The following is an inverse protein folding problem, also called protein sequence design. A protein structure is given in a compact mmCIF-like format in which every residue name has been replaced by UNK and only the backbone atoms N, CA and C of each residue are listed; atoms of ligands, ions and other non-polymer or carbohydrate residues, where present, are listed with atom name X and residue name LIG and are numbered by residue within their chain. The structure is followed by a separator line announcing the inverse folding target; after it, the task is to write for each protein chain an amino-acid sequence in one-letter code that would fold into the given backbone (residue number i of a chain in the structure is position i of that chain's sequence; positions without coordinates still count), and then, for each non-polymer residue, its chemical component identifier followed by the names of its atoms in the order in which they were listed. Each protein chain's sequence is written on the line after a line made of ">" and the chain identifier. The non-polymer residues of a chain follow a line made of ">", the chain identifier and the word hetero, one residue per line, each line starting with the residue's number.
data_IF_378856292164
#
_entry.id   IF_378856292164
#
_cell.length_a   1.000
_cell.length_b   1.000
_cell.length_c   1.000
_cell.angle_alpha   90.00
_cell.angle_beta   90.00
_cell.angle_gamma   90.00
#
_symmetry.space_group_name_H-M   'P 1'
#
loop_
_entity.id
_entity.type
_entity.pdbx_description
1 polymer ?
#
# COMPACT_ATOMS: atom_id res chain seq x y z
N UNK A 1 60.78 52.61 -20.26
CA UNK A 1 60.53 51.34 -20.32
C UNK A 1 58.92 51.24 -20.14
N UNK A 2 58.37 49.98 -21.54
CA UNK A 2 57.24 50.03 -21.08
C UNK A 2 56.65 48.70 -20.91
N UNK A 3 55.86 48.26 -20.04
CA UNK A 3 55.60 46.48 -19.78
C UNK A 3 54.62 46.33 -20.72
N UNK A 4 54.74 45.47 -21.82
CA UNK A 4 53.84 44.61 -22.47
C UNK A 4 53.04 43.53 -21.47
N UNK A 5 51.58 43.31 -21.22
CA UNK A 5 51.09 43.22 -20.28
C UNK A 5 50.67 41.52 -21.08
N UNK A 6 51.52 40.68 -21.48
CA UNK A 6 50.62 39.42 -22.18
C UNK A 6 49.59 39.10 -21.78
N UNK A 7 48.45 39.97 -22.28
CA UNK A 7 46.94 39.15 -22.19
C UNK A 7 46.86 37.43 -23.06
N UNK A 8 47.94 36.72 -23.29
CA UNK A 8 47.18 35.47 -23.70
C UNK A 8 47.65 34.26 -23.00
N UNK A 9 48.91 34.60 -22.09
CA UNK A 9 49.41 33.68 -20.93
C UNK A 9 48.58 33.70 -19.80
N UNK A 10 47.31 34.22 -19.90
CA UNK A 10 46.16 34.31 -18.92
C UNK A 10 44.86 33.90 -18.76
N UNK A 11 44.48 33.57 -20.08
CA UNK A 11 43.40 33.14 -20.76
C UNK A 11 43.15 31.44 -20.59
N UNK A 12 45.00 30.79 -20.60
CA UNK A 12 44.52 29.41 -20.43
C UNK A 12 44.51 29.11 -18.87
N UNK A 13 45.24 29.57 -17.59
CA UNK A 13 45.24 28.99 -16.44
C UNK A 13 44.06 29.62 -15.45
N UNK A 14 42.64 30.41 -16.49
CA UNK A 14 41.64 31.02 -15.86
C UNK A 14 40.96 29.98 -16.76
N UNK A 15 40.88 29.57 -17.98
CA UNK A 15 40.12 28.58 -18.65
C UNK A 15 40.08 27.22 -17.46
N UNK A 16 41.04 27.01 -17.20
CA UNK A 16 40.98 26.13 -16.90
C UNK A 16 40.66 26.18 -15.07
N UNK A 17 40.68 26.96 -13.94
CA UNK A 17 39.79 27.02 -13.40
C UNK A 17 38.31 27.35 -13.46
N UNK A 18 38.13 27.88 -14.32
CA UNK A 18 36.09 28.00 -14.74
C UNK A 18 35.74 26.54 -15.09
N UNK A 19 36.52 25.18 -15.69
CA UNK A 19 36.37 24.30 -15.67
C UNK A 19 35.93 23.18 -14.49
N UNK A 20 36.69 23.23 -14.13
CA UNK A 20 36.88 22.58 -12.83
C UNK A 20 35.88 22.94 -11.61
N UNK A 21 35.44 23.92 -11.38
CA UNK A 21 34.21 24.53 -10.79
C UNK A 21 32.84 23.86 -10.92
N UNK A 22 32.78 23.18 -12.35
CA UNK A 22 31.46 22.97 -12.88
C UNK A 22 31.13 21.39 -12.43
N UNK A 23 31.76 20.71 -11.57
CA UNK A 23 31.64 19.30 -11.31
C UNK A 23 30.41 18.84 -9.93
N UNK A 24 30.95 19.93 -9.09
CA UNK A 24 30.93 19.60 -7.51
C UNK A 24 28.84 19.82 -7.36
N UNK A 25 28.15 20.09 -8.63
CA UNK A 25 26.51 20.54 -8.69
C UNK A 25 25.62 19.66 -8.24
N UNK A 26 26.04 18.54 -8.14
CA UNK A 26 24.63 17.35 -8.13
C UNK A 26 25.11 16.15 -7.38
N UNK A 27 25.07 16.91 -5.93
CA UNK A 27 24.93 15.64 -4.74
C UNK A 27 24.12 16.35 -3.48
N UNK A 28 24.39 17.46 -3.32
CA UNK A 28 23.71 18.04 -1.99
C UNK A 28 22.31 18.69 -2.40
N UNK A 29 21.58 18.26 -2.34
CA UNK A 29 20.17 18.49 -2.67
C UNK A 29 19.78 18.50 -0.69
N UNK A 30 19.33 19.36 0.05
CA UNK A 30 19.24 19.54 1.47
C UNK A 30 18.11 18.32 1.36
N UNK A 31 18.28 17.32 1.99
CA UNK A 31 17.29 15.72 2.60
C UNK A 31 16.97 16.66 3.90
N UNK A 32 16.35 17.35 3.68
CA UNK A 32 15.51 17.60 5.12
C UNK A 32 14.09 16.74 5.06
N UNK A 33 14.56 15.34 5.54
CA UNK A 33 13.09 14.39 6.17
C UNK A 33 12.98 15.07 7.22
N UNK A 34 12.92 15.83 7.56
CA UNK A 34 11.91 16.64 9.07
C UNK A 34 11.04 16.03 9.33
N UNK A 35 11.18 14.48 10.39
CA UNK A 35 10.37 14.05 11.14
C UNK A 35 10.23 15.16 12.35
N UNK A 36 8.98 16.01 11.96
CA UNK A 36 8.55 16.55 13.60
C UNK A 36 8.97 15.96 14.56
N UNK A 37 9.71 16.16 15.57
CA UNK A 37 9.45 15.78 16.77
C UNK A 37 8.11 15.80 17.21
N UNK A 38 8.10 14.22 17.64
CA UNK A 38 7.18 14.11 18.72
C UNK A 38 6.49 14.96 19.03
N UNK A 39 4.87 15.07 18.91
CA UNK A 39 3.92 15.73 19.57
C UNK A 39 3.46 15.05 20.55
N UNK A 40 4.58 15.54 21.85
CA UNK A 40 3.60 15.04 23.53
C UNK A 40 2.21 15.25 23.04
N UNK A 41 1.38 14.28 22.99
CA UNK A 41 -0.02 14.25 22.91
C UNK A 41 -0.58 14.58 24.07
N UNK A 42 -1.49 16.05 24.58
CA UNK A 42 -1.68 15.47 25.60
C UNK A 42 -2.12 14.56 25.76
N UNK A 43 -2.69 13.52 27.20
CA UNK A 43 -2.85 12.50 27.40
C UNK A 43 -4.51 12.51 27.21
N UNK A 44 -4.78 11.40 25.78
CA UNK A 44 -6.08 11.50 25.61
C UNK A 44 -7.02 11.12 26.52
N UNK A 45 -7.88 11.65 27.49
CA UNK A 45 -8.55 11.65 28.13
C UNK A 45 -9.83 10.78 27.53
N UNK A 46 -10.32 9.64 27.35
CA UNK A 46 -11.16 9.22 26.92
C UNK A 46 -12.64 9.33 27.11
N UNK A 47 -13.19 10.70 26.64
CA UNK A 47 -14.93 11.03 27.05
C UNK A 47 -15.12 9.70 27.26
N UNK A 48 -16.10 9.81 28.30
CA UNK A 48 -17.15 8.62 28.73
C UNK A 48 -18.03 8.98 27.98
N UNK A 49 -18.82 7.92 26.68
CA UNK A 49 -19.95 7.94 26.32
C UNK A 49 -19.04 7.44 24.78
N UNK A 50 -17.66 7.12 24.70
CA UNK A 50 -17.01 6.31 23.65
C UNK A 50 -17.58 5.31 24.23
N UNK A 51 -18.28 4.53 24.52
CA UNK A 51 -18.59 3.03 24.16
C UNK A 51 -18.39 2.68 22.78
N UNK A 52 -17.26 2.04 22.55
CA UNK A 52 -16.88 1.51 21.72
C UNK A 52 -17.67 1.10 21.04
N UNK A 53 -17.92 1.37 19.21
CA UNK A 53 -19.14 0.14 18.53
C UNK A 53 -18.18 -1.14 18.81
N UNK A 54 -19.21 -1.80 19.43
CA UNK A 54 -18.89 -2.89 19.82
C UNK A 54 -18.04 -3.59 18.84
N UNK A 55 -17.33 -4.33 19.18
CA UNK A 55 -15.77 -5.53 18.47
C UNK A 55 -16.97 -6.33 17.78
N UNK A 56 -18.03 -5.99 16.95
CA UNK A 56 -18.65 -6.87 16.72
C UNK A 56 -18.86 -6.14 15.10
N UNK A 57 -17.55 -6.32 14.57
CA UNK A 57 -18.11 -6.68 13.09
C UNK A 57 -16.45 -6.53 11.79
N UNK A 58 -16.19 -7.96 12.37
CA UNK A 58 -15.31 -8.65 12.06
C UNK A 58 -15.38 -10.40 11.92
N UNK A 59 -16.18 -11.10 11.94
CA UNK A 59 -17.02 -12.27 11.94
C UNK A 59 -17.90 -12.36 10.63
N UNK A 60 -18.21 -11.95 10.24
CA UNK A 60 -18.58 -11.93 8.50
C UNK A 60 -17.38 -13.14 7.52
N UNK A 61 -17.77 -14.48 8.22
CA UNK A 61 -17.18 -15.06 7.14
C UNK A 61 -17.79 -15.01 5.83
N UNK A 62 -17.24 -14.84 4.59
CA UNK A 62 -18.20 -14.97 3.57
C UNK A 62 -19.06 -16.14 3.61
N UNK A 63 -20.33 -16.28 3.90
CA UNK A 63 -21.25 -17.27 3.80
C UNK A 63 -20.94 -17.99 2.41
N UNK A 64 -20.11 -18.97 2.81
CA UNK A 64 -19.68 -19.76 1.30
C UNK A 64 -21.33 -20.78 1.47
N UNK A 65 -22.03 -21.19 0.76
CA UNK A 65 -23.02 -22.29 0.79
C UNK A 65 -22.36 -23.22 1.51
N UNK A 66 -23.14 -23.56 2.70
CA UNK A 66 -22.33 -23.84 4.30
C UNK A 66 -21.20 -24.85 4.16
N UNK A 67 -19.95 -24.69 5.35
CA UNK A 67 -19.09 -25.29 5.06
C UNK A 67 -19.25 -26.99 5.70
N UNK A 68 -18.74 -27.95 4.95
CA UNK A 68 -18.56 -29.24 5.30
C UNK A 68 -18.32 -29.04 6.78
N UNK A 69 -19.27 -29.34 7.91
CA UNK A 69 -18.56 -29.64 9.10
C UNK A 69 -18.41 -28.11 10.00
N UNK A 70 -17.83 -28.66 11.33
CA UNK A 70 -17.23 -27.26 11.51
C UNK A 70 -15.69 -26.71 10.99
N UNK A 71 -16.18 -25.28 11.11
CA UNK A 71 -15.06 -24.93 10.41
C UNK A 71 -14.47 -23.19 11.46
N UNK A 72 -12.90 -22.93 12.21
CA UNK A 72 -12.49 -22.07 12.77
C UNK A 72 -11.61 -21.23 12.04
N UNK A 73 -11.32 -19.91 12.71
CA UNK A 73 -10.44 -19.20 11.75
C UNK A 73 -9.28 -18.84 13.08
N UNK A 74 -8.15 -19.36 12.71
CA UNK A 74 -6.62 -19.14 12.57
C UNK A 74 -5.89 -18.06 12.69
N UNK A 75 -5.39 -17.60 13.52
CA UNK A 75 -4.34 -16.29 13.17
C UNK A 75 -3.23 -16.64 14.04
N UNK A 76 -1.84 -16.28 13.46
CA UNK A 76 -0.81 -16.17 13.87
C UNK A 76 -0.17 -14.90 12.78
N UNK A 77 0.23 -13.59 13.73
CA UNK A 77 0.61 -12.41 13.15
C UNK A 77 0.07 -11.64 12.19
N UNK A 78 0.51 -12.23 10.90
CA UNK A 78 -0.01 -11.57 9.44
C UNK A 78 -0.49 -12.48 8.39
N UNK A 79 -0.71 -13.79 9.13
CA UNK A 79 -1.14 -15.04 8.41
C UNK A 79 -2.71 -15.05 8.93
N UNK A 80 -3.52 -15.66 8.53
CA UNK A 80 -4.81 -16.28 8.77
C UNK A 80 -5.37 -17.57 8.15
N UNK A 81 -5.87 -18.71 8.53
CA UNK A 81 -6.21 -19.49 7.83
C UNK A 81 -7.43 -20.08 8.19
N UNK A 82 -8.25 -21.31 7.76
CA UNK A 82 -9.60 -21.66 7.97
C UNK A 82 -8.94 -22.92 8.26
N UNK A 83 -9.05 -23.89 9.60
CA UNK A 83 -8.91 -24.58 9.64
C UNK A 83 -10.81 -25.60 10.22
N UNK A 84 -10.65 -26.39 8.61
CA UNK A 84 -12.29 -27.11 8.37
C UNK A 84 -12.20 -28.58 8.71
N UNK A 85 -12.80 -28.92 9.37
CA UNK A 85 -13.53 -30.42 9.60
C UNK A 85 -13.74 -31.33 9.03
N UNK A 86 -13.20 -31.37 7.50
CA UNK A 86 -13.65 -32.37 6.64
C UNK A 86 -12.55 -32.61 5.62
N UNK A 87 -12.98 -34.10 4.75
CA UNK A 87 -12.07 -34.24 3.87
C UNK A 87 -11.77 -33.14 2.95
N UNK A 88 -10.11 -33.50 2.28
CA UNK A 88 -9.96 -32.27 0.97
C UNK A 88 -10.59 -32.12 0.10
N UNK A 89 -11.14 -33.76 -0.55
CA UNK A 89 -12.55 -33.82 -1.39
C UNK A 89 -13.41 -32.95 -1.65
N UNK A 90 -14.38 -32.58 -0.51
CA UNK A 90 -15.18 -31.71 -0.34
C UNK A 90 -14.91 -30.45 0.04
N UNK A 91 -13.50 -29.83 0.18
CA UNK A 91 -13.66 -28.76 0.81
C UNK A 91 -12.69 -27.88 -0.34
N UNK A 92 -12.20 -28.70 -1.77
CA UNK A 92 -11.50 -28.19 -2.90
C UNK A 92 -12.37 -27.89 -4.02
N UNK A 93 -13.39 -28.39 -4.27
CA UNK A 93 -14.48 -27.35 -5.20
C UNK A 93 -15.06 -26.18 -4.95
N UNK A 94 -15.55 -26.26 -3.65
CA UNK A 94 -15.93 -25.25 -2.45
C UNK A 94 -14.60 -23.81 -2.71
N UNK A 95 -13.69 -23.93 -2.58
CA UNK A 95 -12.54 -22.86 -2.33
C UNK A 95 -12.11 -22.41 -4.12
N UNK A 96 -12.04 -23.77 -4.93
CA UNK A 96 -11.94 -23.24 -6.33
C UNK A 96 -13.54 -22.81 -6.95
N UNK A 97 -14.71 -22.77 -6.57
CA UNK A 97 -15.73 -21.67 -6.95
C UNK A 97 -16.05 -20.58 -5.95
N UNK A 98 -15.55 -20.42 -5.07
CA UNK A 98 -15.48 -18.94 -4.02
C UNK A 98 -14.17 -18.40 -4.92
N UNK A 99 -13.16 -19.02 -4.97
CA UNK A 99 -12.16 -18.16 -5.85
C UNK A 99 -12.63 -17.55 -7.51
N UNK A 100 -13.26 -18.17 -8.44
CA UNK A 100 -14.05 -18.21 -9.72
C UNK A 100 -14.84 -17.29 -9.22
N UNK A 101 -15.70 -17.64 -8.23
CA UNK A 101 -17.31 -16.55 -7.89
C UNK A 101 -16.55 -14.74 -7.88
N UNK A 102 -15.37 -14.72 -7.58
CA UNK A 102 -15.09 -13.30 -7.39
C UNK A 102 -14.39 -12.75 -8.13
N UNK A 103 -13.98 -13.84 -9.56
CA UNK A 103 -12.98 -13.08 -10.55
C UNK A 103 -11.37 -13.73 -10.54
N UNK A 104 -11.16 -14.86 -9.79
CA UNK A 104 -9.97 -14.98 -9.47
C UNK A 104 -10.14 -16.15 -10.40
N UNK A 105 -8.45 -16.51 -11.42
CA UNK A 105 -8.30 -17.74 -11.97
C UNK A 105 -7.43 -17.88 -11.18
N UNK A 106 -6.98 -18.72 -10.61
CA UNK A 106 -5.53 -19.45 -10.04
C UNK A 106 -4.98 -19.64 -10.86
N UNK A 107 -3.92 -19.02 -10.59
CA UNK A 107 -1.83 -18.86 -11.25
C UNK A 107 -1.34 -20.50 -11.21
N UNK A 108 -1.52 -21.02 -10.69
CA UNK A 108 -1.12 -22.36 -10.45
C UNK A 108 -2.36 -23.34 -9.18
N UNK A 109 -1.90 -24.99 -9.91
CA UNK A 109 -2.76 -25.68 -8.76
C UNK A 109 -2.20 -27.23 -8.99
N UNK A 110 -2.07 -27.74 -7.78
CA UNK A 110 -1.90 -29.11 -7.27
C UNK A 110 -2.75 -30.06 -6.21
N UNK A 111 -3.83 -30.41 -7.11
CA UNK A 111 -5.30 -30.74 -6.14
C UNK A 111 -4.77 -32.28 -5.52
N UNK A 112 -3.44 -33.21 -5.40
CA UNK A 112 -3.31 -33.76 -4.79
C UNK A 112 -2.23 -33.65 -4.04
N UNK A 113 -1.85 -32.64 -3.72
CA UNK A 113 -1.08 -31.81 -2.72
C UNK A 113 -2.16 -30.62 -1.59
N UNK A 114 -3.01 -30.78 -2.42
CA UNK A 114 -3.74 -29.24 -1.59
C UNK A 114 -3.50 -27.84 -1.94
N UNK A 115 -2.91 -27.64 -3.28
CA UNK A 115 -1.84 -26.46 -3.23
C UNK A 115 -2.85 -25.57 -4.26
N UNK A 116 -3.54 -24.08 -3.86
CA UNK A 116 -3.65 -22.89 -4.90
C UNK A 116 -3.33 -22.15 -4.89
N UNK A 117 -2.41 -21.18 -5.84
CA UNK A 117 -2.03 -20.29 -5.74
C UNK A 117 -2.67 -18.93 -6.93
N UNK A 118 -2.76 -17.89 -6.26
CA UNK A 118 -3.40 -16.77 -6.80
C UNK A 118 -2.34 -15.90 -7.64
N UNK A 119 -2.44 -15.27 -8.24
CA UNK A 119 -1.63 -14.48 -8.48
C UNK A 119 -1.88 -12.75 -7.45
N UNK A 120 -0.99 -11.94 -7.99
CA UNK A 120 -0.70 -11.14 -6.95
C UNK A 120 -1.70 -9.98 -7.46
N UNK A 121 -2.66 -9.42 -6.61
CA UNK A 121 -3.80 -7.99 -7.44
C UNK A 121 -3.79 -7.33 -6.23
N UNK A 122 -3.60 -6.09 -6.49
CA UNK A 122 -3.48 -4.36 -5.98
C UNK A 122 -5.03 -4.33 -5.54
N UNK A 123 -5.65 -4.10 -4.55
CA UNK A 123 -6.86 -3.73 -4.19
C UNK A 123 -6.67 -1.95 -3.89
N UNK A 124 -7.25 -1.30 -5.19
CA UNK A 124 -7.35 0.14 -5.44
C UNK A 124 -8.56 0.49 -4.52
N UNK A 125 -8.33 0.92 -3.30
CA UNK A 125 -9.85 1.23 -3.01
C UNK A 125 -10.54 2.75 -3.82
N UNK A 126 -11.77 2.63 -3.78
CA UNK A 126 -12.34 3.84 -4.88
C UNK A 126 -11.78 5.16 -4.32
N UNK A 127 -11.47 5.58 -5.45
CA UNK A 127 -11.00 7.27 -5.18
C UNK A 127 -11.98 7.68 -4.30
N UNK A 128 -11.45 8.63 -2.87
CA UNK A 128 -12.44 9.77 -1.90
C UNK A 128 -13.23 10.48 -3.03
N UNK A 129 -14.46 10.89 -3.07
CA UNK A 129 -14.70 11.48 -3.83
C UNK A 129 -15.83 11.26 -5.10
N UNK A 130 -15.93 10.15 -5.29
CA UNK A 130 -16.60 9.25 -5.98
C UNK A 130 -17.96 8.59 -5.28
N UNK A 131 -18.90 9.57 -4.69
CA UNK A 131 -20.24 9.44 -3.97
C UNK A 131 -21.27 9.68 -5.02
N UNK A 132 -22.32 8.88 -4.95
CA UNK A 132 -23.42 9.26 -5.67
C UNK A 132 -23.80 11.27 -4.84
N UNK A 133 -23.25 11.49 -3.61
CA UNK A 133 -23.44 12.89 -3.65
C UNK A 133 -22.97 14.34 -4.67
N UNK A 134 -21.76 13.63 -4.96
CA UNK A 134 -21.16 14.58 -5.97
C UNK A 134 -22.20 15.03 -7.12
N UNK A 135 -23.35 13.90 -7.33
CA UNK A 135 -23.82 13.61 -8.98
C UNK A 135 -25.37 14.62 -8.44
N UNK A 136 -25.18 14.90 -6.55
CA UNK A 136 -26.88 15.29 -6.45
C UNK A 136 -26.82 17.40 -6.33
N UNK A 137 -25.62 17.68 -6.49
CA UNK A 137 -25.06 19.13 -6.57
C UNK A 137 -25.30 20.01 -8.29
N UNK A 138 -25.35 19.04 -9.26
CA UNK A 138 -26.10 19.56 -10.40
C UNK A 138 -26.38 19.79 -10.99
N UNK A 139 -27.92 20.08 -9.80
CA UNK A 139 -29.48 20.61 -10.38
C UNK A 139 -29.41 21.93 -9.69
N UNK A 140 -28.77 22.72 -10.42
CA UNK A 140 -29.13 24.52 -9.87
C UNK A 140 -30.58 24.81 -9.40
N UNK A 141 -30.76 24.91 -8.38
CA UNK A 141 -31.50 26.25 -8.22
C UNK A 141 -31.40 27.26 -9.56
N UNK A 142 -32.96 27.15 -10.02
CA UNK A 142 -33.44 28.50 -10.69
C UNK A 142 -35.03 28.50 -9.82
#
# INVERSE_FOLDING_TARGET
>A
MGLRVDLVAWRRPLLVLLAAAGLAACATGPRGLEREAERVLPPLEVPPGLDLPAREAATALPELPGPPGPVAVERDGARRWLVVQAPPGRVWPLVEAFWRGQGWEPAWEDRGKGLMLTAWRQARPPAKGQGPEDQAWAGGVR
#
